data_IF_261552714918
#
_entry.id   IF_261552714918
#
_cell.length_a   1.000
_cell.length_b   1.000
_cell.length_c   1.000
_cell.angle_alpha   90.00
_cell.angle_beta   90.00
_cell.angle_gamma   90.00
#
_symmetry.space_group_name_H-M   'P 1'
#
loop_
_entity.id
_entity.type
_entity.pdbx_description
1 polymer ?
#
# COMPACT_ATOMS: atom_id res chain seq x y z
N UNK A 1 -60.17 6.10 9.22
CA UNK A 1 -58.67 5.88 9.22
C UNK A 1 -57.71 6.71 10.24
N UNK A 2 -57.38 6.28 11.25
CA UNK A 2 -56.55 6.78 12.24
C UNK A 2 -55.24 6.64 12.25
N UNK A 3 -54.86 7.56 11.81
CA UNK A 3 -52.69 7.87 11.55
C UNK A 3 -52.19 8.14 12.98
N UNK A 4 -51.78 6.90 13.50
CA UNK A 4 -50.99 7.35 14.67
C UNK A 4 -49.96 8.07 14.47
N UNK A 5 -49.47 9.50 15.24
CA UNK A 5 -48.32 10.44 15.10
C UNK A 5 -47.74 9.57 16.47
N UNK A 6 -46.86 8.75 15.84
CA UNK A 6 -45.72 8.14 16.78
C UNK A 6 -44.03 9.28 16.88
N UNK A 7 -44.11 9.36 17.99
CA UNK A 7 -43.36 10.73 18.85
C UNK A 7 -42.25 10.99 18.03
N UNK A 8 -41.91 11.69 17.05
CA UNK A 8 -40.82 11.98 16.08
C UNK A 8 -40.20 13.15 17.25
N UNK A 9 -39.47 12.55 17.87
CA UNK A 9 -37.94 13.25 18.99
C UNK A 9 -37.04 13.96 18.15
N UNK A 10 -37.28 15.19 18.12
CA UNK A 10 -36.55 16.51 17.34
C UNK A 10 -35.35 16.90 18.12
N UNK A 11 -34.26 16.35 17.60
CA UNK A 11 -32.79 17.02 18.51
C UNK A 11 -32.94 18.21 18.62
N UNK A 12 -32.66 18.94 19.53
CA UNK A 12 -32.34 20.22 19.97
C UNK A 12 -31.03 20.84 19.72
N UNK A 13 -31.30 22.59 19.28
CA UNK A 13 -30.10 22.66 18.43
C UNK A 13 -28.57 22.77 19.33
N UNK A 14 -28.66 23.13 20.50
CA UNK A 14 -28.32 22.69 21.77
C UNK A 14 -27.45 21.39 21.54
N UNK A 15 -27.63 20.41 21.32
CA UNK A 15 -27.69 18.95 21.48
C UNK A 15 -26.69 19.24 20.34
N UNK A 16 -27.11 19.37 19.17
CA UNK A 16 -25.98 19.03 18.02
C UNK A 16 -24.35 19.83 18.28
N UNK A 17 -24.47 20.81 18.83
CA UNK A 17 -23.96 21.85 18.91
C UNK A 17 -22.64 21.24 19.58
N UNK A 18 -22.81 20.79 20.79
CA UNK A 18 -22.07 20.31 22.14
C UNK A 18 -21.38 19.00 21.20
N UNK A 19 -21.88 18.09 20.13
CA UNK A 19 -21.73 16.87 20.32
C UNK A 19 -20.61 16.70 18.99
N UNK A 20 -20.76 18.06 18.14
CA UNK A 20 -19.66 18.57 17.13
C UNK A 20 -18.57 19.12 17.51
N UNK A 21 -19.13 20.20 18.48
CA UNK A 21 -17.89 20.62 19.13
C UNK A 21 -16.53 19.64 19.68
N UNK A 22 -17.31 18.33 20.26
CA UNK A 22 -16.44 17.00 20.80
C UNK A 22 -15.96 16.42 19.85
N UNK A 23 -16.90 16.00 18.58
CA UNK A 23 -15.98 15.51 17.54
C UNK A 23 -15.14 16.04 16.86
N UNK A 24 -15.14 17.53 16.68
CA UNK A 24 -14.30 18.81 15.89
C UNK A 24 -13.18 18.22 17.09
N UNK A 25 -12.85 18.41 18.36
CA UNK A 25 -11.77 18.10 18.92
C UNK A 25 -11.01 16.86 18.71
N UNK A 26 -11.80 16.04 18.86
CA UNK A 26 -11.25 14.58 18.76
C UNK A 26 -10.81 14.09 17.70
N UNK A 27 -11.08 15.06 16.23
CA UNK A 27 -11.37 14.67 15.17
C UNK A 27 -9.45 15.37 14.66
N UNK A 28 -9.66 16.65 15.33
CA UNK A 28 -8.08 17.29 14.98
C UNK A 28 -6.97 16.53 15.11
N UNK A 29 -7.28 15.61 16.87
CA UNK A 29 -6.00 15.04 16.82
C UNK A 29 -5.96 13.57 16.27
N UNK A 30 -6.99 13.10 15.82
CA UNK A 30 -6.79 11.40 15.33
C UNK A 30 -6.28 11.66 13.58
N UNK A 31 -7.12 13.18 12.66
CA UNK A 31 -6.99 12.99 11.55
C UNK A 31 -5.27 12.91 11.18
N UNK A 32 -4.59 13.87 11.78
CA UNK A 32 -3.26 13.64 11.43
C UNK A 32 -2.23 13.05 11.67
N UNK A 33 -2.70 12.02 12.87
CA UNK A 33 -2.19 11.15 13.02
C UNK A 33 -2.48 9.54 12.19
N UNK A 34 -3.85 9.71 11.16
CA UNK A 34 -3.76 8.53 10.49
C UNK A 34 -3.42 8.73 9.40
N UNK A 35 -3.32 10.15 8.77
CA UNK A 35 -2.35 10.05 7.36
C UNK A 35 -1.17 9.58 8.46
N UNK A 36 -0.23 10.31 8.87
CA UNK A 36 1.08 9.82 9.08
C UNK A 36 1.05 7.78 9.50
N UNK A 37 0.11 7.73 10.20
CA UNK A 37 0.14 6.08 9.78
C UNK A 37 -0.76 5.51 8.55
N UNK A 38 -1.30 5.73 8.03
CA UNK A 38 -1.38 5.56 6.30
C UNK A 38 -0.03 5.62 5.31
N UNK A 39 0.76 6.68 5.60
CA UNK A 39 1.82 6.44 4.99
C UNK A 39 3.33 5.43 5.61
N UNK A 40 3.02 5.17 6.44
CA UNK A 40 3.96 4.56 7.05
C UNK A 40 3.74 2.99 6.81
N UNK A 41 1.97 2.32 6.78
CA UNK A 41 1.81 1.53 6.53
C UNK A 41 2.02 1.08 4.39
N UNK A 42 1.81 2.29 3.83
CA UNK A 42 1.69 2.29 2.43
C UNK A 42 3.68 1.94 2.38
N UNK A 43 4.87 2.84 2.78
CA UNK A 43 6.00 2.51 3.28
C UNK A 43 6.55 1.07 3.57
N UNK A 44 6.12 0.40 4.46
CA UNK A 44 5.90 -1.09 4.78
C UNK A 44 5.85 -1.73 4.11
N UNK A 45 4.40 -2.03 3.43
CA UNK A 45 3.79 -2.74 2.32
C UNK A 45 4.73 -2.86 1.19
N UNK A 46 4.81 -1.08 0.48
CA UNK A 46 5.89 -1.23 -0.50
C UNK A 46 7.22 -1.92 -0.40
N UNK A 47 7.82 -1.76 0.43
CA UNK A 47 9.48 -2.04 1.17
C UNK A 47 9.15 -3.89 0.96
N UNK A 48 7.77 -4.36 1.88
CA UNK A 48 7.36 -5.90 2.04
C UNK A 48 7.45 -6.16 0.16
N UNK A 49 6.67 -5.75 -0.74
CA UNK A 49 6.84 -6.27 -1.64
C UNK A 49 7.90 -5.78 -3.07
N UNK A 50 8.90 -4.89 -2.32
CA UNK A 50 10.14 -5.03 -2.93
C UNK A 50 10.98 -6.40 -2.81
N UNK A 51 10.90 -6.66 -1.02
CA UNK A 51 11.74 -7.99 -0.78
C UNK A 51 11.08 -8.79 -1.61
N UNK A 52 9.63 -9.06 -1.86
CA UNK A 52 9.19 -10.67 -2.49
C UNK A 52 10.10 -10.79 -3.77
N UNK A 53 10.00 -9.26 -4.47
CA UNK A 53 10.57 -8.95 -6.23
C UNK A 53 11.97 -9.36 -6.17
N UNK A 54 12.85 -9.33 -4.45
CA UNK A 54 14.14 -9.56 -4.36
C UNK A 54 14.47 -11.13 -4.27
N UNK A 55 13.38 -11.42 -3.01
CA UNK A 55 13.48 -12.90 -3.34
C UNK A 55 13.23 -13.55 -4.70
N UNK A 56 11.94 -13.39 -5.64
CA UNK A 56 11.66 -13.68 -6.74
C UNK A 56 12.73 -13.81 -7.55
N UNK A 57 13.72 -12.83 -8.02
CA UNK A 57 15.02 -13.16 -8.71
C UNK A 57 15.45 -13.94 -8.22
N UNK A 58 16.21 -13.97 -6.93
CA UNK A 58 17.32 -14.80 -6.27
C UNK A 58 16.91 -16.35 -6.27
N UNK A 59 15.57 -16.39 -6.06
CA UNK A 59 14.71 -18.46 -6.55
C UNK A 59 15.03 -18.37 -7.82
N UNK A 60 14.72 -17.31 -8.78
CA UNK A 60 14.79 -17.43 -10.14
C UNK A 60 16.21 -18.10 -10.71
N UNK A 61 17.27 -17.04 -10.32
CA UNK A 61 18.75 -17.53 -10.50
C UNK A 61 19.53 -19.27 -9.99
N UNK A 62 18.93 -19.18 -8.87
CA UNK A 62 19.13 -20.51 -8.13
C UNK A 62 18.85 -21.85 -8.56
N UNK A 63 17.71 -21.64 -9.44
CA UNK A 63 16.45 -22.61 -10.58
C UNK A 63 17.64 -22.49 -11.79
N UNK A 64 17.89 -21.38 -12.42
CA UNK A 64 17.88 -21.49 -13.79
C UNK A 64 19.83 -20.92 -13.79
N UNK A 65 20.41 -21.43 -12.49
CA UNK A 65 21.82 -21.49 -12.35
C UNK A 65 22.50 -20.50 -12.72
N UNK A 66 21.95 -19.56 -13.24
CA UNK A 66 22.61 -18.03 -13.33
C UNK A 66 23.39 -17.00 -12.15
N UNK A 67 24.28 -16.99 -12.62
CA UNK A 67 25.17 -15.50 -12.01
C UNK A 67 24.51 -14.33 -11.66
N UNK A 68 24.68 -13.68 -10.45
CA UNK A 68 24.32 -12.20 -10.13
C UNK A 68 24.41 -11.17 -11.43
N UNK A 69 25.05 -11.78 -11.92
CA UNK A 69 25.71 -10.69 -13.19
C UNK A 69 24.91 -10.87 -14.19
N UNK A 70 24.16 -12.25 -14.07
CA UNK A 70 23.59 -12.24 -15.46
C UNK A 70 22.45 -11.65 -15.56
N UNK A 71 22.15 -11.33 -17.36
CA UNK A 71 20.66 -10.44 -17.28
C UNK A 71 19.40 -11.23 -17.59
N UNK A 72 18.37 -10.61 -16.87
CA UNK A 72 17.16 -11.41 -17.34
C UNK A 72 16.23 -10.18 -18.01
N UNK A 73 15.10 -10.74 -18.57
CA UNK A 73 14.28 -9.90 -19.17
C UNK A 73 12.60 -10.39 -18.50
N UNK A 74 12.02 -9.30 -18.22
CA UNK A 74 11.40 -8.88 -17.64
C UNK A 74 9.26 -9.85 -18.53
N UNK A 75 10.03 -10.57 -19.89
CA UNK A 75 9.26 -11.35 -20.15
C UNK A 75 8.39 -12.01 -19.64
N UNK A 76 6.94 -12.22 -19.99
CA UNK A 76 6.13 -12.72 -18.87
C UNK A 76 5.82 -14.21 -18.40
N UNK A 77 7.17 -15.09 -18.54
CA UNK A 77 7.28 -16.49 -17.93
C UNK A 77 8.97 -16.28 -16.80
N UNK A 78 9.57 -15.46 -16.79
CA UNK A 78 10.67 -15.63 -16.48
C UNK A 78 10.65 -15.59 -15.05
N UNK A 79 10.79 -13.99 -14.58
CA UNK A 79 10.34 -13.27 -13.59
C UNK A 79 8.98 -13.71 -12.65
N UNK A 80 8.15 -13.16 -13.45
CA UNK A 80 6.55 -12.77 -13.14
C UNK A 80 6.49 -14.52 -12.61
N UNK A 81 6.53 -16.06 -13.23
CA UNK A 81 6.39 -17.06 -12.23
C UNK A 81 6.39 -17.07 -11.15
N UNK A 82 7.63 -16.28 -10.37
CA UNK A 82 7.75 -17.04 -9.57
C UNK A 82 7.60 -15.56 -8.17
N UNK A 83 6.54 -14.81 -8.96
CA UNK A 83 5.44 -13.94 -8.34
C UNK A 83 4.28 -14.45 -8.02
N UNK A 84 3.71 -14.12 -7.09
CA UNK A 84 2.53 -14.75 -6.67
C UNK A 84 1.29 -13.52 -7.87
N UNK A 85 0.73 -14.43 -8.56
CA UNK A 85 -0.21 -14.05 -9.73
C UNK A 85 0.54 -13.44 -11.28
N UNK A 86 1.36 -13.82 -11.05
CA UNK A 86 2.19 -13.74 -12.48
C UNK A 86 1.70 -11.93 -12.91
N UNK A 87 2.01 -11.25 -11.94
CA UNK A 87 2.19 -9.45 -12.51
C UNK A 87 2.69 -9.14 -11.12
N UNK A 88 3.45 -8.09 -11.86
CA UNK A 88 3.81 -7.12 -10.67
C UNK A 88 3.42 -6.59 -9.50
N UNK A 89 3.02 -6.81 -7.86
CA UNK A 89 1.73 -5.79 -7.53
C UNK A 89 1.63 -4.53 -7.73
N UNK A 90 0.56 -3.74 -7.42
CA UNK A 90 0.69 -2.91 -7.36
C UNK A 90 0.85 -1.82 -6.18
N UNK A 91 1.93 -0.74 -6.39
CA UNK A 91 2.48 -0.30 -5.28
C UNK A 91 1.26 0.56 -4.12
N UNK A 92 0.79 0.22 -3.00
CA UNK A 92 -0.03 1.28 -2.51
C UNK A 92 -0.23 2.70 -2.46
N UNK A 93 1.09 3.68 -2.42
CA UNK A 93 1.04 4.53 -2.97
C UNK A 93 1.08 4.98 -4.20
N UNK A 94 0.89 4.13 -5.16
CA UNK A 94 0.12 4.74 -6.62
C UNK A 94 1.39 4.49 -7.78
N UNK A 95 2.58 4.10 -7.14
CA UNK A 95 3.67 3.21 -7.86
C UNK A 95 3.89 2.16 -8.64
N UNK A 96 4.25 1.90 -9.56
CA UNK A 96 5.00 0.93 -10.00
C UNK A 96 6.43 0.59 -9.95
N UNK A 97 6.32 -0.88 -9.55
CA UNK A 97 7.75 -2.01 -9.47
C UNK A 97 8.68 -1.41 -10.35
N UNK A 98 10.12 -2.00 -10.58
CA UNK A 98 10.97 -1.46 -11.98
C UNK A 98 12.01 -3.03 -10.71
N UNK A 99 11.78 -4.08 -11.14
CA UNK A 99 12.99 -4.78 -10.64
C UNK A 99 14.84 -5.15 -11.03
N UNK A 100 14.92 -3.79 -12.03
CA UNK A 100 16.14 -3.98 -12.69
C UNK A 100 16.32 -4.96 -13.90
N UNK A 101 17.53 -5.13 -14.38
CA UNK A 101 18.12 -5.71 -15.49
C UNK A 101 19.02 -6.68 -15.03
N UNK A 102 19.03 -7.36 -13.42
CA UNK A 102 20.36 -7.93 -12.91
C UNK A 102 20.27 -8.24 -11.98
N UNK A 103 20.67 -9.14 -11.16
CA UNK A 103 20.36 -9.61 -9.74
C UNK A 103 21.20 -8.37 -9.07
N UNK A 104 22.53 -7.83 -9.07
CA UNK A 104 22.50 -6.58 -8.21
C UNK A 104 22.14 -5.71 -8.62
N UNK A 105 21.14 -5.43 -9.16
CA UNK A 105 20.53 -4.37 -9.32
C UNK A 105 18.99 -4.19 -8.16
N UNK A 106 19.06 -3.77 -6.85
CA UNK A 106 18.25 -3.65 -6.15
C UNK A 106 16.83 -3.52 -6.84
N UNK A 107 15.77 -3.77 -6.34
CA UNK A 107 14.50 -3.37 -7.17
C UNK A 107 13.94 -2.25 -6.66
N UNK A 108 13.49 -1.47 -7.29
CA UNK A 108 13.06 0.00 -7.10
C UNK A 108 11.53 0.36 -7.33
N UNK A 109 10.80 1.43 -7.03
CA UNK A 109 9.65 1.86 -6.81
C UNK A 109 9.92 2.83 -7.19
N UNK A 110 9.46 3.57 -8.39
CA UNK A 110 9.23 5.08 -8.68
C UNK A 110 8.93 5.88 -7.85
N UNK A 111 7.99 5.56 -6.88
CA UNK A 111 7.86 6.37 -5.59
C UNK A 111 8.82 6.15 -4.54
N UNK A 112 9.97 6.53 -4.82
CA UNK A 112 11.20 6.18 -4.54
C UNK A 112 11.52 7.63 -3.65
N UNK A 113 11.09 8.40 -3.92
CA UNK A 113 11.72 9.91 -3.04
C UNK A 113 9.90 9.92 -1.51
N UNK A 114 8.85 8.93 -1.84
CA UNK A 114 8.59 8.74 -0.12
C UNK A 114 9.46 7.87 0.76
N UNK A 115 10.55 7.64 0.18
CA UNK A 115 11.62 6.46 1.08
C UNK A 115 10.87 5.05 1.07
N UNK A 116 10.66 5.02 -0.44
CA UNK A 116 10.11 3.57 -0.61
C UNK A 116 11.23 3.36 -1.86
N UNK A 117 12.23 2.62 -0.68
CA UNK A 117 13.72 1.65 -1.33
C UNK A 117 13.57 0.58 -0.83
N UNK A 118 14.15 -0.39 -0.74
CA UNK A 118 14.63 -2.00 -0.66
C UNK A 118 16.00 -1.72 0.75
#
# INVERSE_FOLDING_TARGET
MKLSDEGRGGFTLIEVMIISGIVGLVAIIAVPNLIRARLTAQKSSCIANLKQIDGAMNQWAVETKKSPTDTYSLTDATLLGYIKGSSLPICPGGGTYSPGVNMTASPTCNQSSIGHTL
#
